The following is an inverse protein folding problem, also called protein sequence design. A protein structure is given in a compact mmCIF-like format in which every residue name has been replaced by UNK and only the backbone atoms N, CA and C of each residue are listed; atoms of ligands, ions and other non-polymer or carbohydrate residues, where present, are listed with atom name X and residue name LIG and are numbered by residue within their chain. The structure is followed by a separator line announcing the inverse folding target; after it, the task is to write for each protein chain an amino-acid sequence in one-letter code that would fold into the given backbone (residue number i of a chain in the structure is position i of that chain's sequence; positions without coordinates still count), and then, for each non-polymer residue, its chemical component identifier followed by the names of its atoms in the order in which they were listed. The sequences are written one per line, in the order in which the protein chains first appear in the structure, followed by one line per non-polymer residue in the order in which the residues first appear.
data_IF_880424903378
#
_entry.id   IF_880424903378
#
_cell.length_a   1.000
_cell.length_b   1.000
_cell.length_c   1.000
_cell.angle_alpha   90.00
_cell.angle_beta   90.00
_cell.angle_gamma   90.00
#
_symmetry.space_group_name_H-M   'P 1'
#
loop_
_entity.id
_entity.type
_entity.pdbx_description
1 polymer ?
#
# COMPACT_ATOMS: atom_id res chain seq x y z
N UNK A 1 18.53 -33.88 -0.36
CA UNK A 1 18.19 -32.15 -0.30
C UNK A 1 19.56 -31.43 -1.33
N UNK A 2 19.83 -31.16 -2.64
CA UNK A 2 20.79 -30.35 -2.84
C UNK A 2 20.59 -29.04 -3.00
N UNK A 3 21.13 -28.36 -2.31
CA UNK A 3 21.88 -26.87 -2.24
C UNK A 3 22.07 -26.02 -3.85
N UNK A 4 21.17 -25.62 -4.45
CA UNK A 4 20.72 -24.58 -5.65
C UNK A 4 21.08 -23.27 -5.17
N UNK A 5 22.28 -22.68 -4.60
CA UNK A 5 22.17 -21.69 -3.78
C UNK A 5 22.94 -20.75 -4.59
N UNK A 6 22.92 -20.46 -5.90
CA UNK A 6 23.39 -19.42 -6.43
C UNK A 6 22.98 -18.33 -7.66
N UNK A 7 21.92 -19.36 -8.34
CA UNK A 7 20.91 -18.62 -9.72
C UNK A 7 19.47 -18.41 -9.40
N UNK A 8 19.21 -18.89 -8.06
CA UNK A 8 17.41 -18.28 -7.18
C UNK A 8 18.00 -17.33 -6.42
N UNK A 9 19.09 -16.93 -5.79
CA UNK A 9 19.78 -15.83 -4.93
C UNK A 9 19.61 -14.37 -5.37
N UNK A 10 19.90 -14.50 -6.75
CA UNK A 10 20.07 -12.61 -7.57
C UNK A 10 18.74 -13.00 -8.24
N UNK A 11 17.83 -13.78 -8.46
CA UNK A 11 16.09 -13.43 -8.82
C UNK A 11 15.45 -12.94 -7.50
N UNK A 12 15.95 -13.63 -6.26
CA UNK A 12 14.89 -13.10 -5.14
C UNK A 12 15.47 -11.98 -4.78
N UNK A 13 16.92 -11.47 -4.99
CA UNK A 13 17.28 -10.08 -4.42
C UNK A 13 17.29 -9.49 -5.73
N UNK A 14 16.72 -9.35 -6.76
CA UNK A 14 16.03 -8.63 -7.85
C UNK A 14 14.80 -8.25 -8.06
N UNK A 15 13.92 -8.86 -7.18
CA UNK A 15 12.53 -8.70 -6.42
C UNK A 15 12.65 -8.40 -5.18
N UNK A 16 13.33 -8.64 -4.37
CA UNK A 16 13.57 -8.56 -2.98
C UNK A 16 13.57 -6.68 -2.50
N UNK A 17 14.64 -6.34 -3.17
CA UNK A 17 15.08 -5.06 -3.15
C UNK A 17 14.18 -3.98 -3.88
N UNK A 18 13.39 -3.93 -4.85
CA UNK A 18 12.17 -3.10 -5.44
C UNK A 18 11.37 -2.70 -3.99
N UNK A 19 10.61 -4.70 -4.14
CA UNK A 19 9.56 -4.99 -2.68
C UNK A 19 10.05 -4.00 -1.46
N UNK A 20 11.47 -3.98 -1.14
CA UNK A 20 11.67 -3.43 0.32
C UNK A 20 11.94 -1.86 -0.15
N UNK A 21 12.31 -1.41 -1.32
CA UNK A 21 11.94 -0.12 -1.57
C UNK A 21 10.65 0.43 -1.59
N UNK A 22 9.86 -0.30 -1.94
CA UNK A 22 8.34 0.15 -1.72
C UNK A 22 7.88 -0.18 -0.25
N UNK A 23 7.83 -1.18 0.46
CA UNK A 23 7.85 -1.25 1.64
C UNK A 23 8.23 0.34 2.84
N UNK A 24 9.63 0.44 2.15
CA UNK A 24 10.19 1.55 3.06
C UNK A 24 9.66 3.06 2.50
N UNK A 25 8.98 3.12 1.30
CA UNK A 25 8.61 4.20 1.10
C UNK A 25 7.50 5.08 2.05
N UNK A 26 6.44 4.22 2.35
CA UNK A 26 5.35 4.53 3.01
C UNK A 26 6.00 5.58 4.52
N UNK A 27 7.25 4.98 5.46
CA UNK A 27 7.35 5.41 6.41
C UNK A 27 8.53 6.72 5.75
N UNK A 28 9.10 6.57 5.13
CA UNK A 28 10.37 7.80 4.61
C UNK A 28 8.97 9.04 4.47
N UNK A 29 8.41 8.99 3.42
CA UNK A 29 7.04 9.75 2.65
C UNK A 29 6.79 10.65 4.37
N UNK A 30 6.00 9.55 5.27
CA UNK A 30 5.69 10.18 6.36
C UNK A 30 6.34 11.16 7.43
N UNK A 31 7.74 10.88 7.29
CA UNK A 31 8.95 11.36 8.05
C UNK A 31 8.74 12.71 7.40
N UNK A 32 9.00 12.71 5.96
CA UNK A 32 9.40 13.87 5.11
C UNK A 32 8.33 14.83 5.29
N UNK A 33 6.85 14.76 5.16
CA UNK A 33 5.85 15.48 5.48
C UNK A 33 5.61 16.04 6.60
N UNK A 34 6.14 15.27 8.15
CA UNK A 34 6.31 15.64 9.18
C UNK A 34 7.65 16.40 9.55
N UNK A 35 8.90 16.75 8.24
CA UNK A 35 9.67 17.62 8.85
C UNK A 35 9.09 18.97 8.13
N UNK A 36 8.81 18.85 6.93
CA UNK A 36 8.23 20.36 6.31
C UNK A 36 7.19 20.27 7.04
N UNK A 37 5.95 20.00 7.40
CA UNK A 37 5.22 20.84 8.55
C UNK A 37 6.10 21.11 9.62
N UNK A 38 6.91 20.79 10.21
CA UNK A 38 7.32 21.18 11.17
C UNK A 38 8.57 22.19 11.49
N UNK A 39 8.72 22.41 10.18
CA UNK A 39 9.14 23.81 10.35
C UNK A 39 8.35 25.33 10.00
N UNK A 40 7.06 24.92 10.10
CA UNK A 40 6.21 25.76 10.33
C UNK A 40 5.88 26.40 11.48
N UNK A 41 6.21 25.51 12.38
CA UNK A 41 5.45 26.13 14.14
C UNK A 41 4.91 24.82 14.83
N UNK A 42 4.83 24.87 16.03
CA UNK A 42 4.34 24.41 17.01
C UNK A 42 2.72 23.76 16.67
N UNK A 43 1.88 24.84 16.30
CA UNK A 43 0.04 24.58 15.77
C UNK A 43 0.37 23.90 15.01
N UNK A 44 0.77 24.35 13.98
CA UNK A 44 0.95 23.86 12.72
C UNK A 44 1.05 22.18 12.39
N UNK A 45 2.09 21.78 13.43
CA UNK A 45 2.44 20.35 13.61
C UNK A 45 0.90 19.82 14.47
N UNK A 46 0.80 20.41 15.06
CA UNK A 46 -0.30 20.03 16.06
C UNK A 46 -1.75 19.84 15.44
N UNK A 47 -1.82 20.27 14.44
CA UNK A 47 -2.66 20.40 13.42
C UNK A 47 -2.91 19.35 12.59
N UNK A 48 -1.29 19.09 11.79
CA UNK A 48 -1.52 17.75 11.43
C UNK A 48 -1.84 16.95 11.77
N UNK A 49 -1.21 16.89 13.27
CA UNK A 49 -1.32 14.91 14.12
C UNK A 49 -2.50 15.16 14.25
N UNK A 50 -3.40 16.01 14.32
CA UNK A 50 -5.03 16.01 14.35
C UNK A 50 -5.67 15.38 13.44
N UNK A 51 -5.34 16.32 12.12
CA UNK A 51 -5.82 15.62 10.74
C UNK A 51 -5.15 13.82 10.06
N UNK A 52 -4.23 13.56 10.38
CA UNK A 52 -3.86 12.65 10.32
C UNK A 52 -4.19 11.37 10.80
N UNK A 53 -4.69 11.59 12.26
CA UNK A 53 -5.59 11.08 12.91
C UNK A 53 -6.34 10.57 12.71
N UNK A 54 -7.60 11.65 12.61
CA UNK A 54 -8.62 11.80 11.40
C UNK A 54 -8.58 10.71 9.63
N UNK A 55 -7.77 11.15 9.46
CA UNK A 55 -7.52 10.78 7.75
C UNK A 55 -7.18 9.44 8.15
N UNK A 56 -6.27 8.69 8.77
CA UNK A 56 -6.17 7.81 9.47
C UNK A 56 -7.44 6.61 10.03
N UNK A 57 -8.25 7.24 10.57
CA UNK A 57 -8.85 6.27 11.23
C UNK A 57 -10.34 6.13 10.19
N UNK A 58 -10.69 7.24 9.07
CA UNK A 58 -10.96 7.08 7.70
C UNK A 58 -10.79 5.96 7.30
N UNK A 59 -8.84 5.73 6.80
CA UNK A 59 -8.81 4.99 6.42
C UNK A 59 -9.05 4.23 6.35
N UNK A 60 -8.96 3.07 7.99
CA UNK A 60 -9.28 1.76 8.54
C UNK A 60 -10.77 1.91 8.44
N UNK A 61 -11.11 2.82 8.23
CA UNK A 61 -13.14 2.41 8.17
C UNK A 61 -13.60 2.12 6.70
N UNK A 62 -12.22 2.66 5.79
CA UNK A 62 -12.51 1.57 4.58
C UNK A 62 -11.72 1.20 3.58
N UNK A 63 -10.76 0.54 4.68
CA UNK A 63 -9.82 -0.70 4.62
C UNK A 63 -10.90 -1.69 4.16
N UNK A 64 -11.98 -2.47 4.72
CA UNK A 64 -12.70 -3.52 3.78
C UNK A 64 -13.36 -4.07 2.73
N UNK A 65 -12.86 -2.46 1.92
CA UNK A 65 -13.23 -2.37 0.41
C UNK A 65 -11.79 -3.09 -0.12
N UNK A 66 -10.39 -2.57 0.35
CA UNK A 66 -9.41 -3.10 -0.20
C UNK A 66 -8.94 -4.29 -0.10
N UNK A 67 -9.39 -5.23 1.21
CA UNK A 67 -9.02 -6.35 1.60
C UNK A 67 -10.45 -7.33 0.86
N UNK A 68 -11.72 -6.56 0.98
CA UNK A 68 -12.59 -7.22 0.48
C UNK A 68 -13.20 -7.20 -1.36
N UNK A 69 -12.19 -6.72 -1.78
CA UNK A 69 -12.51 -6.54 -2.96
C UNK A 69 -11.09 -6.84 -4.04
N UNK A 70 -10.01 -7.14 -3.59
CA UNK A 70 -8.53 -7.02 -3.80
C UNK A 70 -8.69 -9.08 -4.17
N UNK A 71 -9.66 -10.29 -3.47
CA UNK A 71 -9.20 -11.27 -3.75
C UNK A 71 -10.22 -11.45 -4.50
N UNK A 72 -11.37 -11.01 -4.95
CA UNK A 72 -12.61 -11.09 -5.87
C UNK A 72 -11.65 -10.64 -6.75
N UNK A 73 -11.18 -9.25 -7.37
CA UNK A 73 -10.39 -9.09 -8.89
C UNK A 73 -9.71 -10.00 -9.06
N UNK A 74 -8.87 -10.36 -8.01
CA UNK A 74 -7.31 -11.13 -8.56
C UNK A 74 -8.17 -12.71 -9.14
N UNK A 75 -9.24 -12.95 -8.36
CA UNK A 75 -9.82 -14.23 -8.82
C UNK A 75 -10.25 -14.21 -10.67
N UNK A 76 -11.20 -13.12 -10.75
CA UNK A 76 -11.76 -12.73 -12.01
C UNK A 76 -10.55 -12.55 -13.02
N UNK A 77 -9.33 -11.89 -12.54
CA UNK A 77 -7.91 -11.42 -13.08
C UNK A 77 -6.91 -12.80 -13.40
N UNK A 78 -7.52 -13.99 -12.59
CA UNK A 78 -6.92 -15.42 -12.65
C UNK A 78 -7.52 -16.28 -13.58
N UNK A 79 -8.71 -16.14 -13.99
CA UNK A 79 -9.87 -16.71 -15.02
C UNK A 79 -9.40 -15.80 -16.45
N UNK A 80 -8.91 -15.00 -16.64
CA UNK A 80 -8.49 -14.38 -18.05
C UNK A 80 -10.10 -13.55 -17.95
N UNK A 81 -10.71 -12.94 -17.15
CA UNK A 81 -12.23 -12.45 -17.55
C UNK A 81 -11.97 -10.83 -16.59
N UNK A 82 -11.38 -10.14 -18.10
CA UNK A 82 -11.30 -9.04 -17.74
C UNK A 82 -12.94 -7.90 -17.50
N UNK A 83 -13.92 -8.30 -17.92
CA UNK A 83 -14.99 -7.76 -17.74
C UNK A 83 -15.64 -8.00 -16.09
N UNK A 84 -15.33 -9.28 -16.05
CA UNK A 84 -16.11 -9.83 -14.56
C UNK A 84 -15.00 -8.69 -13.73
N UNK A 85 -13.61 -8.61 -14.10
CA UNK A 85 -13.01 -7.97 -12.89
C UNK A 85 -13.60 -6.35 -12.95
N UNK A 86 -13.40 -5.54 -14.05
CA UNK A 86 -13.91 -4.19 -14.20
C UNK A 86 -15.38 -4.27 -13.20
N UNK A 87 -16.27 -5.29 -13.57
CA UNK A 87 -17.58 -5.55 -12.34
C UNK A 87 -17.49 -5.14 -11.30
N UNK A 88 -16.53 -6.28 -10.66
CA UNK A 88 -16.57 -6.52 -9.41
C UNK A 88 -15.84 -5.15 -8.81
N UNK A 89 -15.19 -3.94 -9.35
CA UNK A 89 -14.52 -2.93 -9.15
C UNK A 89 -15.72 -1.81 -9.05
N UNK A 90 -16.67 -2.11 -10.31
CA UNK A 90 -17.39 -0.83 -9.95
C UNK A 90 -18.97 -1.39 -8.75
N UNK A 91 -18.90 -2.92 -8.82
CA UNK A 91 -19.49 -2.84 -7.80
C UNK A 91 -19.29 -2.33 -5.95
N UNK A 92 -17.97 -2.25 -6.04
CA UNK A 92 -17.28 -2.01 -4.75
C UNK A 92 -17.36 -0.71 -4.40
N UNK A 93 -17.76 0.46 -5.24
CA UNK A 93 -17.86 1.83 -4.79
C UNK A 93 -19.47 1.92 -5.19
N UNK A 94 -20.30 1.15 -5.43
CA UNK A 94 -21.75 1.23 -5.38
C UNK A 94 -22.26 0.98 -3.65
#
# INVERSE_FOLDING_TARGET
MRPGRHRDDRAIIALALPALGAVAADPLYSLIDTAFVGHLGAVELGAVAVGTAAFTASFWLFSFLAYGVTPRVARAVGRNDSRAAAQIGVQALL
#
